data_IF_420227956076
#
_entry.id   IF_420227956076
#
_cell.length_a   1.000
_cell.length_b   1.000
_cell.length_c   1.000
_cell.angle_alpha   90.00
_cell.angle_beta   90.00
_cell.angle_gamma   90.00
#
_symmetry.space_group_name_H-M   'P 1'
#
loop_
_entity.id
_entity.type
_entity.pdbx_description
1 polymer ?
#
# COMPACT_ATOMS: atom_id res chain seq x y z
N UNK A 1 38.46 -33.26 -2.88
CA UNK A 1 38.21 -31.64 -3.71
C UNK A 1 36.54 -31.63 -3.63
N UNK A 2 35.38 -32.46 -4.30
CA UNK A 2 34.22 -32.04 -4.45
C UNK A 2 33.59 -31.26 -2.82
N UNK A 3 33.79 -32.16 -1.51
CA UNK A 3 33.64 -31.28 -0.36
C UNK A 3 33.77 -29.80 0.11
N UNK A 4 34.74 -29.59 -0.27
CA UNK A 4 35.19 -28.60 -0.52
C UNK A 4 34.21 -27.44 -1.64
N UNK A 5 34.65 -27.83 -2.79
CA UNK A 5 33.28 -27.00 -3.82
C UNK A 5 31.88 -26.48 -2.69
N UNK A 6 31.51 -27.74 -2.70
CA UNK A 6 29.98 -27.45 -2.09
C UNK A 6 30.05 -26.73 -0.94
N UNK A 7 31.41 -26.59 -0.02
CA UNK A 7 31.31 -25.70 0.86
C UNK A 7 31.33 -24.12 0.76
N UNK A 8 32.33 -24.15 -0.33
CA UNK A 8 32.37 -22.89 -0.88
C UNK A 8 31.27 -22.30 -1.80
N UNK A 9 30.21 -23.06 -1.92
CA UNK A 9 28.70 -23.07 -2.75
C UNK A 9 27.69 -22.01 -1.63
N UNK A 10 27.84 -22.94 -0.32
CA UNK A 10 26.92 -23.15 0.04
C UNK A 10 27.33 -21.60 0.96
N UNK A 11 28.44 -21.34 1.17
CA UNK A 11 28.77 -20.00 1.84
C UNK A 11 28.54 -18.94 0.87
N UNK A 12 29.31 -18.53 -0.08
CA UNK A 12 28.40 -17.80 -1.08
C UNK A 12 26.88 -17.81 -1.03
N UNK A 13 26.24 -18.74 -0.91
CA UNK A 13 24.66 -18.77 -1.13
C UNK A 13 24.40 -18.17 -0.27
N UNK A 14 24.75 -18.13 0.77
CA UNK A 14 24.01 -17.51 2.63
C UNK A 14 25.16 -16.10 2.62
N UNK A 15 26.09 -15.87 1.96
CA UNK A 15 26.20 -14.55 1.56
C UNK A 15 25.40 -13.30 0.62
N UNK A 16 24.88 -14.48 -0.49
CA UNK A 16 24.11 -13.59 -1.41
C UNK A 16 22.94 -13.11 -0.68
N UNK A 17 22.53 -14.31 0.22
CA UNK A 17 21.16 -13.98 0.87
C UNK A 17 20.93 -13.16 2.50
N UNK A 18 22.41 -13.27 2.79
CA UNK A 18 22.31 -12.00 3.88
C UNK A 18 22.64 -10.55 3.59
N UNK A 19 22.36 -10.21 2.51
CA UNK A 19 22.73 -8.94 1.56
C UNK A 19 21.23 -8.40 1.19
N UNK A 20 20.40 -9.48 0.87
CA UNK A 20 18.85 -8.98 0.60
C UNK A 20 18.39 -7.97 1.69
N UNK A 21 18.27 -6.81 0.91
CA UNK A 21 17.38 -5.83 1.11
C UNK A 21 15.49 -6.05 1.38
N UNK A 22 15.15 -5.62 2.65
CA UNK A 22 13.34 -5.69 2.69
C UNK A 22 13.23 -4.69 1.33
N UNK A 23 12.50 -5.41 0.52
CA UNK A 23 11.60 -4.25 -0.61
C UNK A 23 10.58 -3.97 0.14
N UNK A 24 10.28 -2.71 0.43
CA UNK A 24 8.94 -1.69 0.76
C UNK A 24 8.15 -1.56 -0.91
N UNK A 25 7.53 -2.92 -1.40
CA UNK A 25 6.07 -2.81 -1.95
C UNK A 25 5.30 -1.74 -1.79
N UNK A 26 5.44 -0.51 -1.94
CA UNK A 26 4.09 0.14 -1.94
C UNK A 26 3.36 0.37 -2.94
N UNK A 27 1.78 -0.12 -3.06
CA UNK A 27 0.90 0.17 -4.39
C UNK A 27 0.73 1.54 -4.88
N UNK A 28 1.40 1.79 -5.87
CA UNK A 28 1.12 3.60 -6.86
C UNK A 28 -0.29 3.33 -7.95
N UNK A 29 -0.84 4.31 -7.68
CA UNK A 29 -1.76 4.48 -9.19
C UNK A 29 -1.57 5.68 -9.43
N UNK A 30 -2.10 6.31 -10.75
CA UNK A 30 -1.83 7.92 -11.37
C UNK A 30 -3.56 7.74 -11.43
N UNK A 31 -3.50 9.04 -11.33
CA UNK A 31 -4.61 10.22 -11.56
C UNK A 31 -4.55 11.03 -12.28
N UNK A 32 -5.39 11.61 -12.91
CA UNK A 32 -5.05 13.14 -13.92
C UNK A 32 -6.97 13.65 -13.11
N UNK A 33 -6.05 14.89 -12.73
CA UNK A 33 -6.67 16.13 -11.87
C UNK A 33 -6.41 17.49 -12.08
N UNK A 34 -7.08 18.50 -12.55
CA UNK A 34 -6.47 19.86 -12.74
C UNK A 34 -5.22 19.83 -13.90
N UNK A 35 -5.99 18.97 -14.96
CA UNK A 35 -4.92 18.79 -16.22
C UNK A 35 -3.57 18.14 -16.15
N UNK A 36 -2.82 17.71 -14.89
CA UNK A 36 -1.86 17.04 -14.57
C UNK A 36 -1.89 15.85 -13.99
N UNK A 37 -0.85 15.14 -14.36
CA UNK A 37 -0.53 13.92 -13.73
C UNK A 37 -0.53 13.70 -12.53
N UNK A 38 -1.13 13.07 -11.66
CA UNK A 38 -0.52 13.03 -10.24
C UNK A 38 -0.20 11.58 -9.75
N UNK A 39 0.63 10.97 -8.91
CA UNK A 39 0.83 9.63 -8.35
C UNK A 39 -0.05 9.82 -7.39
N UNK A 40 -0.42 8.46 -6.72
CA UNK A 40 -1.05 8.37 -5.24
C UNK A 40 -0.59 7.13 -4.85
N UNK A 41 0.42 6.92 -3.86
CA UNK A 41 0.57 5.44 -3.33
C UNK A 41 0.58 5.43 -1.83
N UNK A 42 -0.15 4.20 -1.80
CA UNK A 42 -0.06 3.77 -0.19
C UNK A 42 0.85 2.97 0.59
N UNK A 43 1.57 3.79 1.49
CA UNK A 43 2.58 3.55 2.21
C UNK A 43 2.71 2.74 3.71
N UNK A 44 1.11 3.14 3.68
CA UNK A 44 0.08 1.21 4.79
C UNK A 44 -0.69 1.65 4.70
N UNK A 45 -1.59 0.54 4.98
CA UNK A 45 -3.03 0.12 4.69
C UNK A 45 -3.27 -0.68 6.03
N UNK A 46 -4.29 -0.37 7.13
CA UNK A 46 -4.55 -1.85 7.93
C UNK A 46 -6.00 -0.95 8.29
N UNK A 47 -6.43 -2.48 7.57
CA UNK A 47 -8.25 -3.01 8.11
C UNK A 47 -8.62 -2.45 9.78
N UNK A 48 -9.40 -1.98 10.15
CA UNK A 48 -9.95 -2.12 11.26
C UNK A 48 -10.58 -3.74 11.80
N UNK A 49 -10.35 -4.06 12.91
CA UNK A 49 -10.91 -5.47 13.11
C UNK A 49 -12.10 -5.18 13.71
N UNK A 50 -12.78 -3.84 14.11
CA UNK A 50 -13.91 -3.76 14.92
C UNK A 50 -14.95 -3.66 13.56
N UNK A 51 -14.17 -2.73 12.80
CA UNK A 51 -15.21 -1.97 12.03
C UNK A 51 -14.45 -2.70 10.23
N UNK A 52 -14.58 -3.63 9.37
CA UNK A 52 -14.35 -4.38 8.40
C UNK A 52 -14.42 -3.00 7.40
N UNK A 53 -15.41 -2.12 7.30
CA UNK A 53 -15.08 -0.72 6.66
C UNK A 53 -14.21 -0.02 6.59
N UNK A 54 -13.76 0.25 7.93
CA UNK A 54 -12.96 1.02 8.45
C UNK A 54 -11.03 0.93 8.06
N UNK A 55 -10.59 1.95 7.27
CA UNK A 55 -9.01 1.38 6.95
C UNK A 55 -8.39 2.96 7.33
N UNK A 56 -7.18 2.41 8.44
CA UNK A 56 -6.15 3.42 8.51
C UNK A 56 -5.02 3.35 7.16
N UNK A 57 -4.45 4.38 6.99
CA UNK A 57 -4.00 4.34 5.65
C UNK A 57 -2.81 5.25 6.25
N UNK A 58 -1.15 5.14 5.66
CA UNK A 58 -0.97 6.07 5.63
C UNK A 58 -0.62 6.25 3.78
N UNK A 59 -0.71 8.25 3.00
CA UNK A 59 -0.53 7.74 1.56
C UNK A 59 0.37 8.89 1.23
N UNK A 60 1.00 8.66 0.73
CA UNK A 60 1.81 9.69 -0.79
C UNK A 60 1.25 10.36 -1.64
N UNK A 61 1.07 11.50 -1.90
CA UNK A 61 0.50 12.43 -3.52
C UNK A 61 1.92 12.87 -3.34
N UNK A 62 2.11 12.56 -4.75
CA UNK A 62 3.46 13.13 -5.77
C UNK A 62 4.61 12.78 -5.11
N UNK A 63 5.07 11.73 -4.01
CA UNK A 63 5.79 12.22 -3.29
C UNK A 63 5.81 12.57 -1.98
N UNK A 64 5.09 13.44 -1.87
CA UNK A 64 4.88 13.82 -0.31
C UNK A 64 3.74 13.27 0.33
N UNK A 65 3.93 12.66 1.92
CA UNK A 65 3.63 11.73 2.37
C UNK A 65 2.76 12.71 3.11
N UNK A 66 1.55 12.13 3.30
CA UNK A 66 0.52 12.67 4.42
C UNK A 66 0.30 12.07 5.22
N UNK A 67 0.06 12.35 6.48
CA UNK A 67 -0.29 12.16 8.05
C UNK A 67 -1.31 10.53 7.91
N UNK A 68 -1.34 9.87 8.70
CA UNK A 68 -1.72 8.91 8.30
C UNK A 68 -3.74 9.38 8.90
N UNK A 69 -4.64 9.03 8.06
CA UNK A 69 -5.93 8.93 8.56
C UNK A 69 -7.06 8.21 8.25
N UNK A 70 -8.22 7.95 8.58
CA UNK A 70 -9.10 6.97 8.25
C UNK A 70 -10.19 6.98 7.59
N UNK A 71 -10.23 6.39 6.95
CA UNK A 71 -11.02 5.87 5.63
C UNK A 71 -12.35 5.16 6.22
N UNK A 72 -13.44 5.84 6.28
CA UNK A 72 -15.12 5.03 6.12
C UNK A 72 -14.94 4.71 4.78
N UNK A 73 -14.83 3.60 4.21
CA UNK A 73 -15.67 2.68 2.90
C UNK A 73 -17.20 3.03 2.98
N UNK A 74 -18.04 2.74 3.60
CA UNK A 74 -19.12 2.74 3.77
C UNK A 74 -20.18 4.08 3.29
N UNK A 75 -19.63 4.55 4.56
CA UNK A 75 -19.97 6.01 4.06
C UNK A 75 -19.01 7.19 3.34
N UNK A 76 -18.17 6.36 2.96
CA UNK A 76 -16.91 7.20 1.83
C UNK A 76 -16.87 8.58 2.40
N UNK A 77 -16.36 8.65 3.80
CA UNK A 77 -15.57 9.82 4.28
C UNK A 77 -14.61 9.26 5.13
N UNK A 78 -13.76 10.52 5.38
CA UNK A 78 -12.44 10.47 6.04
C UNK A 78 -12.50 11.43 7.30
N UNK A 79 -11.67 10.97 7.84
CA UNK A 79 -11.51 11.41 9.21
C UNK A 79 -9.90 11.66 9.23
N UNK A 80 -9.58 13.01 9.71
CA UNK A 80 -8.40 13.38 10.00
C UNK A 80 -7.55 13.22 10.90
N UNK A 81 -6.59 13.39 11.53
CA UNK A 81 -6.12 13.44 12.96
C UNK A 81 -6.79 14.45 13.83
N UNK A 82 -7.05 15.63 13.29
CA UNK A 82 -7.50 16.35 14.22
C UNK A 82 -9.47 16.30 14.50
N UNK A 83 -9.85 14.62 13.53
CA UNK A 83 -11.30 14.06 13.88
C UNK A 83 -12.31 14.58 13.15
N UNK A 84 -11.60 15.88 12.21
CA UNK A 84 -13.00 16.36 11.10
C UNK A 84 -13.38 15.06 10.09
N UNK A 85 -14.40 15.05 10.29
CA UNK A 85 -14.96 13.87 8.71
C UNK A 85 -14.97 15.18 7.66
N UNK A 86 -14.72 14.61 6.35
CA UNK A 86 -14.66 15.36 5.47
C UNK A 86 -15.23 14.12 4.31
N UNK A 87 -15.72 14.90 3.62
CA UNK A 87 -16.22 13.26 2.48
C UNK A 87 -15.10 13.14 1.81
N UNK A 88 -14.74 11.81 0.64
CA UNK A 88 -13.83 11.67 -0.53
C UNK A 88 -14.48 12.87 -1.84
N UNK A 89 -13.53 13.44 -1.89
CA UNK A 89 -13.38 13.94 -3.26
C UNK A 89 -12.77 13.79 -4.01
N UNK A 90 -12.83 14.08 -5.67
CA UNK A 90 -12.14 13.49 -6.91
C UNK A 90 -11.11 13.21 -6.57
N UNK A 91 -9.98 13.92 -6.05
CA UNK A 91 -8.49 13.80 -6.11
C UNK A 91 -8.35 13.02 -4.53
N UNK A 92 -9.36 11.97 -3.89
CA UNK A 92 -9.11 11.56 -2.48
C UNK A 92 -8.64 10.52 -2.60
N UNK A 93 -7.47 9.60 -1.80
CA UNK A 93 -7.43 8.48 -2.17
C UNK A 93 -8.37 7.33 -1.29
N UNK A 94 -9.32 7.70 -1.11
CA UNK A 94 -10.24 7.08 -0.43
C UNK A 94 -10.73 5.52 -1.32
N UNK A 95 -10.78 6.14 -2.50
CA UNK A 95 -11.63 5.14 -3.40
C UNK A 95 -10.53 4.10 -3.66
N UNK A 96 -9.61 4.41 -3.70
CA UNK A 96 -8.07 3.26 -4.22
C UNK A 96 -7.85 2.40 -2.55
N UNK A 97 -7.53 3.36 -1.72
CA UNK A 97 -7.22 2.64 -0.10
C UNK A 97 -9.54 1.36 0.04
N UNK A 98 -10.23 1.98 -0.44
CA UNK A 98 -11.38 1.20 0.16
C UNK A 98 -11.72 0.22 -1.28
N UNK A 99 -11.09 0.30 -2.39
CA UNK A 99 -10.63 -1.09 -3.53
C UNK A 99 -9.75 -1.47 -3.16
N UNK A 100 -8.69 -1.35 -2.37
CA UNK A 100 -7.31 -2.33 -2.25
C UNK A 100 -7.62 -3.58 -1.75
N UNK A 101 -7.85 -4.39 -0.57
CA UNK A 101 -8.37 -5.52 -0.23
C UNK A 101 -9.45 -6.24 -1.65
N UNK A 102 -10.63 -5.21 -2.27
CA UNK A 102 -11.48 -5.56 -2.80
C UNK A 102 -10.59 -6.42 -4.55
N UNK A 103 -9.94 -5.71 -4.31
CA UNK A 103 -8.81 -6.32 -6.08
C UNK A 103 -8.22 -7.24 -6.37
N UNK A 104 -7.68 -7.41 -5.15
CA UNK A 104 -7.82 -8.93 -5.09
C UNK A 104 -8.59 -10.26 -5.30
N UNK A 105 -9.60 -10.22 -5.21
CA UNK A 105 -11.02 -11.17 -5.53
C UNK A 105 -11.04 -11.08 -7.15
N UNK A 106 -10.45 -10.02 -7.55
CA UNK A 106 -10.58 -10.01 -9.31
C UNK A 106 -9.92 -11.04 -10.34
N UNK A 107 -8.55 -11.14 -9.18
CA UNK A 107 -7.65 -12.30 -10.03
C UNK A 107 -8.56 -13.82 -9.58
N UNK A 108 -9.37 -14.16 -8.54
CA UNK A 108 -9.97 -15.45 -8.81
C UNK A 108 -10.87 -15.47 -9.42
N UNK A 109 -11.56 -14.64 -10.28
CA UNK A 109 -12.84 -14.70 -11.08
C UNK A 109 -12.64 -14.60 -12.77
N UNK A 110 -11.14 -14.93 -13.13
CA UNK A 110 -11.13 -15.35 -14.06
C UNK A 110 -10.94 -16.94 -14.00
N UNK A 111 -11.96 -17.55 -14.52
CA UNK A 111 -12.42 -19.33 -15.12
C UNK A 111 -13.56 -19.02 -15.62
#
# INVERSE_FOLDING_TARGET
MNKIRIVIFVFLLILVLSVAHPAFASVCRYYVYDGLRHQICILSINRSAKNYWEYRAGVSVDGVKRPTEVYNCHQRVKVQQNGTILPFEQKDPGEMICSFFNSSRRKTRAK
#
